data_IF_879127849196
#
_entry.id   IF_879127849196
#
_cell.length_a   1.000
_cell.length_b   1.000
_cell.length_c   1.000
_cell.angle_alpha   90.00
_cell.angle_beta   90.00
_cell.angle_gamma   90.00
#
_symmetry.space_group_name_H-M   'P 1'
#
loop_
_entity.id
_entity.type
_entity.pdbx_description
1 polymer ?
#
# COMPACT_ATOMS: atom_id res chain seq x y z
N UNK A 1 -2.06 12.36 -7.19
CA UNK A 1 -1.60 12.02 -5.55
C UNK A 1 -0.36 11.11 -5.07
N UNK A 2 -0.26 10.02 -5.48
CA UNK A 2 1.29 9.04 -4.91
C UNK A 2 2.25 10.04 -4.59
N UNK A 3 2.88 10.92 -6.17
CA UNK A 3 3.43 12.05 -6.38
C UNK A 3 3.54 12.71 -4.68
N UNK A 4 2.59 13.63 -4.69
CA UNK A 4 2.44 14.47 -3.75
C UNK A 4 2.38 13.93 -2.57
N UNK A 5 1.75 12.86 -1.79
CA UNK A 5 2.33 11.65 -0.66
C UNK A 5 3.40 11.30 -0.35
N UNK A 6 4.17 11.04 -1.34
CA UNK A 6 5.70 10.33 -1.11
C UNK A 6 6.67 11.49 -0.63
N UNK A 7 6.35 13.11 -1.37
CA UNK A 7 7.09 13.80 -1.19
C UNK A 7 6.55 14.85 0.40
N UNK A 8 5.75 14.31 0.63
CA UNK A 8 5.05 14.94 2.02
C UNK A 8 4.48 16.57 2.26
N UNK A 9 3.81 16.70 0.50
CA UNK A 9 3.59 18.17 0.68
C UNK A 9 2.09 18.18 0.82
N UNK A 10 1.38 17.02 1.09
CA UNK A 10 -0.24 16.75 1.57
C UNK A 10 0.21 15.87 2.11
N UNK A 11 -0.98 16.04 3.55
CA UNK A 11 -1.28 14.44 4.57
C UNK A 11 -2.10 13.99 4.28
N UNK A 12 -1.45 12.15 4.23
CA UNK A 12 -2.80 11.65 3.86
C UNK A 12 -3.97 11.15 4.65
N UNK A 13 -3.70 11.46 5.78
CA UNK A 13 -4.90 11.77 6.76
C UNK A 13 -5.80 12.72 6.32
N UNK A 14 -5.00 14.14 6.44
CA UNK A 14 -6.05 14.76 6.04
C UNK A 14 -7.04 15.07 4.42
N UNK A 15 -5.86 14.64 3.50
CA UNK A 15 -6.80 14.11 2.41
C UNK A 15 -8.24 13.34 2.58
N UNK A 16 -7.75 12.15 3.41
CA UNK A 16 -9.12 10.91 3.82
C UNK A 16 -10.05 11.84 4.60
N UNK A 17 -9.85 12.60 5.34
CA UNK A 17 -10.51 13.64 6.16
C UNK A 17 -11.40 14.48 5.13
N UNK A 18 -11.15 15.11 4.41
CA UNK A 18 -12.00 15.63 3.11
C UNK A 18 -12.85 14.98 2.53
N UNK A 19 -12.11 13.56 1.51
CA UNK A 19 -12.95 13.18 0.79
C UNK A 19 -13.95 12.00 1.59
N UNK A 20 -14.06 11.48 2.72
CA UNK A 20 -14.72 11.14 3.65
C UNK A 20 -16.36 12.12 3.54
N UNK A 21 -16.21 13.36 3.78
CA UNK A 21 -17.18 14.36 3.61
C UNK A 21 -17.98 14.13 2.07
N UNK A 22 -17.84 13.56 1.23
CA UNK A 22 -18.37 13.09 0.10
C UNK A 22 -18.45 11.97 -0.21
N UNK A 23 -18.80 11.06 0.83
CA UNK A 23 -19.47 9.76 0.90
C UNK A 23 -20.79 9.61 0.58
N UNK A 24 -21.79 10.53 1.38
CA UNK A 24 -23.19 10.65 0.48
C UNK A 24 -23.34 10.54 -0.76
N UNK A 25 -22.40 11.21 -1.64
CA UNK A 25 -22.39 11.44 -3.04
C UNK A 25 -21.88 10.18 -3.90
N UNK A 26 -20.39 9.89 -3.32
CA UNK A 26 -19.57 8.53 -3.90
C UNK A 26 -19.02 8.00 -3.02
N UNK A 27 -19.97 6.98 -2.46
CA UNK A 27 -19.77 5.91 -1.29
C UNK A 27 -18.03 4.76 -1.93
N UNK A 28 -18.65 4.23 -2.93
CA UNK A 28 -17.86 3.39 -3.49
C UNK A 28 -16.85 3.66 -3.91
N UNK A 29 -16.25 5.08 -4.41
CA UNK A 29 -15.03 5.59 -4.44
C UNK A 29 -13.87 6.49 -3.36
N UNK A 30 -14.97 6.86 -2.58
CA UNK A 30 -14.56 7.04 -1.36
C UNK A 30 -14.02 5.88 -0.54
N UNK A 31 -14.99 4.58 -0.85
CA UNK A 31 -14.02 3.83 0.34
C UNK A 31 -13.27 3.01 -0.30
N UNK A 32 -12.95 2.99 -1.92
CA UNK A 32 -11.61 2.23 -2.67
C UNK A 32 -10.29 3.40 -2.64
N UNK A 33 -11.04 4.86 -2.15
CA UNK A 33 -9.87 5.97 -2.49
C UNK A 33 -8.93 5.68 -0.70
N UNK A 34 -9.72 5.90 0.47
CA UNK A 34 -9.60 5.45 1.64
C UNK A 34 -8.87 3.88 1.61
N UNK A 35 -9.25 2.71 0.95
CA UNK A 35 -8.14 1.46 1.29
C UNK A 35 -7.45 1.81 0.92
N UNK A 36 -6.79 2.88 -0.84
CA UNK A 36 -5.52 2.67 -0.82
C UNK A 36 -4.42 3.50 -0.15
N UNK A 37 -5.15 4.92 0.25
CA UNK A 37 -4.46 5.47 0.96
C UNK A 37 -4.27 5.10 2.44
N UNK A 38 -5.21 4.80 2.74
CA UNK A 38 -4.50 4.31 4.38
C UNK A 38 -4.21 3.03 4.15
N UNK A 39 -4.93 1.78 3.79
CA UNK A 39 -4.61 0.14 4.08
C UNK A 39 -3.54 -0.11 3.42
N UNK A 40 -3.48 0.29 2.23
CA UNK A 40 -2.33 -0.41 1.24
C UNK A 40 -0.94 0.41 1.59
N UNK A 41 -1.04 1.80 1.76
CA UNK A 41 0.18 2.56 2.15
C UNK A 41 1.03 2.44 3.44
N UNK A 42 -0.38 2.26 4.29
CA UNK A 42 0.43 2.10 5.89
C UNK A 42 0.89 0.39 5.42
N UNK A 43 0.37 -0.59 4.60
CA UNK A 43 0.58 -1.61 4.92
C UNK A 43 2.14 -1.59 4.40
N UNK A 44 2.32 -0.89 3.02
CA UNK A 44 3.67 -0.97 2.42
C UNK A 44 5.10 -0.37 3.73
N UNK A 45 4.16 0.80 4.16
CA UNK A 45 5.40 0.83 5.45
C UNK A 45 5.51 0.07 6.94
N UNK A 46 4.51 -0.52 7.12
CA UNK A 46 4.86 -2.22 7.90
C UNK A 46 5.48 -2.88 7.21
N UNK A 47 5.47 -3.32 6.30
CA UNK A 47 6.05 -4.15 5.28
C UNK A 47 8.27 -3.86 5.56
N UNK A 48 8.19 -2.35 5.20
CA UNK A 48 9.22 -1.80 4.86
C UNK A 48 10.06 -1.72 6.14
N UNK A 49 9.39 -1.97 7.40
CA UNK A 49 9.56 -1.47 8.48
C UNK A 49 9.79 -2.70 9.41
N UNK A 50 8.85 -4.11 9.23
CA UNK A 50 8.77 -4.64 10.07
C UNK A 50 10.02 -6.34 9.14
N UNK A 51 10.00 -6.04 7.80
CA UNK A 51 10.89 -6.88 7.48
C UNK A 51 12.37 -6.16 6.40
N UNK A 52 13.49 -6.03 7.34
CA UNK A 52 14.34 -5.76 6.56
C UNK A 52 15.34 -6.55 5.00
N UNK A 53 14.61 -7.15 4.74
CA UNK A 53 15.08 -7.90 3.62
C UNK A 53 13.94 -7.20 2.61
N UNK A 54 13.27 -6.04 2.38
CA UNK A 54 12.13 -5.58 2.03
C UNK A 54 12.13 -5.34 0.25
N UNK A 55 13.24 -5.41 -0.09
CA UNK A 55 13.88 -5.09 -1.40
C UNK A 55 14.17 -6.04 -1.97
N UNK A 56 14.33 -7.43 -1.43
CA UNK A 56 14.55 -8.86 -2.19
C UNK A 56 13.70 -9.31 -1.62
N UNK A 57 13.83 -10.77 -2.68
CA UNK A 57 13.16 -12.13 -2.83
C UNK A 57 13.11 -12.85 -1.24
N UNK A 58 14.41 -12.37 -0.71
CA UNK A 58 14.45 -12.86 1.04
C UNK A 58 13.44 -12.43 1.80
N UNK A 59 12.66 -11.00 1.40
CA UNK A 59 11.65 -10.87 2.27
C UNK A 59 10.38 -11.38 1.56
N UNK A 60 10.00 -11.74 0.65
CA UNK A 60 9.27 -12.70 0.33
C UNK A 60 8.42 -13.72 1.14
N UNK A 61 7.25 -13.68 0.85
CA UNK A 61 6.33 -15.37 2.30
C UNK A 61 6.97 -16.17 1.46
N UNK A 62 7.42 -16.95 2.50
CA UNK A 62 7.63 -18.47 1.96
C UNK A 62 7.01 -19.35 1.11
N UNK A 63 5.96 -19.22 0.90
CA UNK A 63 5.03 -19.64 -0.68
C UNK A 63 5.62 -19.18 -1.83
N UNK A 64 5.52 -18.01 -1.73
CA UNK A 64 6.03 -16.83 -2.93
C UNK A 64 7.95 -17.30 -3.41
N UNK A 65 8.35 -17.48 -2.43
CA UNK A 65 10.07 -18.04 -2.53
C UNK A 65 10.14 -19.32 -2.90
N UNK A 66 9.29 -19.86 -2.41
CA UNK A 66 9.25 -21.44 -3.17
C UNK A 66 8.83 -21.87 -4.13
N UNK A 67 7.72 -20.89 -5.00
CA UNK A 67 6.92 -21.30 -6.11
C UNK A 67 8.06 -20.58 -7.21
N UNK A 68 9.35 -19.52 -6.80
CA UNK A 68 9.90 -18.79 -7.90
C UNK A 68 10.87 -19.44 -8.07
N UNK A 69 11.71 -20.35 -6.81
CA UNK A 69 12.56 -21.53 -7.22
C UNK A 69 12.24 -22.57 -7.85
N UNK A 70 11.33 -23.30 -8.03
CA UNK A 70 10.60 -24.16 -8.68
C UNK A 70 10.39 -24.39 -10.03
N UNK A 71 9.84 -22.95 -10.46
CA UNK A 71 9.75 -22.35 -11.76
C UNK A 71 11.27 -21.49 -11.96
N UNK A 72 12.41 -21.57 -11.48
CA UNK A 72 13.46 -20.81 -12.29
C UNK A 72 14.16 -21.15 -13.02
N UNK A 73 14.11 -22.25 -13.55
CA UNK A 73 14.83 -23.45 -14.75
C UNK A 73 14.01 -23.54 -15.85
N UNK A 74 12.53 -23.10 -15.89
CA UNK A 74 11.52 -23.43 -17.07
C UNK A 74 12.09 -22.87 -18.28
#
# INVERSE_FOLDING_TARGET
MSAIFGQGQLSAQRAVLEVRRLRSRHSKAVEAFVEEAVVRRELADNFCFYQPHYDSVQGAYGWAAETLKVHSRL
#
